data_IF_558761196277
#
_entry.id   IF_558761196277
#
_cell.length_a   1.000
_cell.length_b   1.000
_cell.length_c   1.000
_cell.angle_alpha   90.00
_cell.angle_beta   90.00
_cell.angle_gamma   90.00
#
_symmetry.space_group_name_H-M   'P 1'
#
loop_
_entity.id
_entity.type
_entity.pdbx_description
1 polymer ?
#
# COMPACT_ATOMS: atom_id res chain seq x y z
N UNK A 1 20.25 -0.02 -36.27
CA UNK A 1 19.03 -0.48 -35.13
C UNK A 1 19.76 -0.05 -33.71
N UNK A 2 19.27 0.64 -33.18
CA UNK A 2 20.19 0.43 -32.05
C UNK A 2 19.20 -0.39 -30.71
N UNK A 3 19.77 -1.31 -30.70
CA UNK A 3 19.11 -2.09 -29.21
C UNK A 3 19.02 -1.30 -27.60
N UNK A 4 17.63 -0.10 -27.97
CA UNK A 4 17.77 -0.01 -26.57
C UNK A 4 17.36 -0.67 -25.37
N UNK A 5 18.81 -1.26 -24.84
CA UNK A 5 18.62 -1.47 -23.32
C UNK A 5 17.65 -0.89 -22.48
N UNK A 6 16.37 -1.69 -22.35
CA UNK A 6 14.88 -1.56 -21.50
C UNK A 6 15.95 -2.12 -20.16
N UNK A 7 16.10 -1.00 -19.41
CA UNK A 7 17.03 -1.58 -17.93
C UNK A 7 15.43 -1.18 -17.31
N UNK A 8 15.34 -2.63 -16.57
CA UNK A 8 14.08 -2.34 -16.05
C UNK A 8 14.70 -2.14 -14.26
N UNK A 9 14.08 -0.49 -13.98
CA UNK A 9 14.30 -0.36 -12.31
C UNK A 9 14.66 -1.35 -11.50
N UNK A 10 15.84 -1.52 -10.13
CA UNK A 10 15.81 -2.01 -9.26
C UNK A 10 15.33 -1.26 -8.08
N UNK A 11 14.21 -2.23 -7.46
CA UNK A 11 14.02 -2.21 -6.27
C UNK A 11 14.25 -0.77 -5.30
N UNK A 12 15.49 -1.19 -5.45
CA UNK A 12 16.70 -0.13 -4.44
C UNK A 12 16.62 1.29 -5.01
N UNK A 13 16.78 1.34 -6.19
CA UNK A 13 16.74 2.81 -7.13
C UNK A 13 15.80 3.33 -7.03
N UNK A 14 14.53 2.57 -7.18
CA UNK A 14 13.24 3.31 -6.96
C UNK A 14 12.54 3.56 -5.53
N UNK A 15 13.49 3.26 -4.60
CA UNK A 15 13.58 3.75 -3.51
C UNK A 15 14.54 4.70 -2.94
N UNK A 16 15.41 5.19 -3.55
CA UNK A 16 16.32 6.13 -3.60
C UNK A 16 15.59 7.30 -4.35
N UNK A 17 15.09 7.18 -5.85
CA UNK A 17 13.75 8.04 -5.99
C UNK A 17 12.25 8.55 -5.30
N UNK A 18 12.26 7.73 -4.68
CA UNK A 18 11.02 7.32 -3.95
C UNK A 18 11.34 8.58 -2.40
N UNK A 19 12.21 8.70 -1.66
CA UNK A 19 13.02 9.30 -0.63
C UNK A 19 12.87 10.66 -1.21
N UNK A 20 13.01 10.77 -2.21
CA UNK A 20 13.32 12.29 -3.30
C UNK A 20 12.08 13.04 -3.59
N UNK A 21 11.19 11.88 -3.44
CA UNK A 21 9.56 11.96 -3.95
C UNK A 21 8.48 11.36 -3.30
N UNK A 22 8.46 11.66 -1.84
CA UNK A 22 7.97 10.89 -0.90
C UNK A 22 6.16 11.27 -0.74
N UNK A 23 5.73 10.89 -1.89
CA UNK A 23 4.30 10.97 -2.19
C UNK A 23 3.88 10.05 -3.50
N UNK A 24 2.71 9.08 -3.41
CA UNK A 24 2.32 7.81 -4.11
C UNK A 24 1.17 8.20 -4.29
N UNK A 25 0.77 8.32 -5.51
CA UNK A 25 -0.60 8.05 -6.51
C UNK A 25 -0.72 7.07 -7.21
N UNK A 26 -2.12 6.77 -7.24
CA UNK A 26 -2.78 5.78 -7.95
C UNK A 26 -4.18 6.09 -8.97
N UNK A 27 -4.39 7.44 -8.67
CA UNK A 27 -5.37 8.03 -8.98
C UNK A 27 -5.32 9.53 -9.83
N UNK A 28 -5.10 9.04 -11.52
CA UNK A 28 -4.85 10.39 -11.75
C UNK A 28 -5.89 11.55 -12.01
N UNK A 29 -6.51 11.52 -11.42
CA UNK A 29 -7.41 13.01 -11.23
C UNK A 29 -7.39 13.59 -10.06
N UNK A 30 -6.50 12.98 -8.72
CA UNK A 30 -5.53 13.06 -7.60
C UNK A 30 -4.15 13.03 -7.26
N UNK A 31 -3.82 13.59 -8.54
CA UNK A 31 -2.20 14.17 -8.58
C UNK A 31 -1.44 14.80 -7.24
N UNK A 32 -0.73 14.33 -7.02
CA UNK A 32 0.51 15.30 -5.82
C UNK A 32 1.10 15.54 -6.66
N UNK A 33 1.87 17.01 -6.69
CA UNK A 33 2.76 17.88 -7.33
C UNK A 33 3.81 16.99 -7.04
N UNK A 34 5.25 16.89 -7.90
CA UNK A 34 6.57 16.35 -7.11
C UNK A 34 6.27 15.11 -6.89
N UNK A 35 5.20 14.17 -6.90
CA UNK A 35 4.85 12.71 -6.49
C UNK A 35 5.21 11.76 -7.74
N UNK A 36 4.93 10.14 -7.22
CA UNK A 36 5.47 9.12 -8.11
C UNK A 36 4.05 8.71 -8.18
N UNK A 37 3.57 8.82 -9.79
CA UNK A 37 2.51 8.00 -9.86
C UNK A 37 2.48 6.39 -10.33
N UNK A 38 1.77 5.46 -9.64
CA UNK A 38 1.98 4.42 -9.81
C UNK A 38 0.57 3.91 -10.45
N UNK A 39 0.84 3.13 -12.18
CA UNK A 39 -0.14 3.04 -13.39
C UNK A 39 -1.09 1.92 -12.90
N UNK A 40 -1.57 1.24 -12.19
CA UNK A 40 -2.22 0.09 -11.83
C UNK A 40 -3.39 -0.36 -12.73
N UNK A 41 -3.27 -1.55 -13.45
CA UNK A 41 -4.10 -2.14 -14.31
C UNK A 41 -4.99 -2.82 -13.17
N UNK A 42 -6.59 -3.63 -13.68
CA UNK A 42 -6.99 -4.34 -13.49
C UNK A 42 -7.84 -4.90 -15.03
N UNK A 43 -8.65 -5.99 -14.13
CA UNK A 43 -9.48 -6.68 -15.50
C UNK A 43 -10.23 -5.58 -16.99
N UNK A 44 -10.63 -4.75 -16.07
CA UNK A 44 -11.47 -3.70 -17.05
C UNK A 44 -10.32 -2.15 -17.05
N UNK A 45 -9.78 -2.11 -16.69
CA UNK A 45 -8.99 -0.94 -16.35
C UNK A 45 -7.18 -0.83 -16.87
N UNK A 46 -6.64 -0.46 -17.73
CA UNK A 46 -5.44 -0.23 -17.78
C UNK A 46 -4.79 1.57 -17.25
N UNK A 47 -4.16 1.10 -15.82
CA UNK A 47 -3.66 2.60 -15.75
C UNK A 47 -2.27 2.92 -16.77
N UNK A 48 -1.72 2.46 -17.33
CA UNK A 48 -0.63 2.90 -17.49
C UNK A 48 -1.15 3.92 -19.43
N UNK A 49 -2.39 4.00 -19.50
CA UNK A 49 -2.76 4.99 -20.18
C UNK A 49 -2.74 6.51 -19.69
N UNK A 50 -2.66 6.73 -18.52
CA UNK A 50 -2.87 7.89 -17.42
C UNK A 50 -1.41 8.02 -17.41
N UNK A 51 -0.70 7.78 -17.67
CA UNK A 51 1.10 7.96 -16.95
C UNK A 51 1.42 9.16 -17.13
N UNK A 52 1.32 9.20 -18.75
CA UNK A 52 1.76 10.87 -19.23
C UNK A 52 0.57 12.26 -18.73
N UNK A 53 -0.52 11.71 -18.44
CA UNK A 53 -1.10 12.75 -17.96
C UNK A 53 -1.15 12.86 -16.57
N UNK A 54 -0.41 12.16 -15.98
CA UNK A 54 0.01 12.11 -14.81
C UNK A 54 1.47 13.10 -14.49
N UNK A 55 2.09 12.87 -15.72
CA UNK A 55 3.61 13.95 -14.90
C UNK A 55 2.64 15.26 -16.03
N UNK A 56 1.69 15.18 -16.90
CA UNK A 56 1.87 16.84 -17.52
C UNK A 56 0.96 17.61 -16.02
N UNK A 57 0.70 16.94 -15.55
CA UNK A 57 0.05 17.09 -14.06
C UNK A 57 0.94 17.73 -13.10
N UNK A 58 2.14 17.07 -13.20
CA UNK A 58 3.15 17.40 -11.79
C UNK A 58 3.95 16.52 -11.38
N UNK A 59 3.58 14.97 -11.58
CA UNK A 59 4.31 13.95 -11.24
C UNK A 59 5.63 14.46 -11.61
N UNK A 60 6.36 13.85 -11.02
CA UNK A 60 7.91 13.98 -10.92
C UNK A 60 8.43 12.26 -11.83
N UNK A 61 7.29 11.46 -11.22
CA UNK A 61 7.83 9.71 -12.01
C UNK A 61 6.40 9.47 -12.26
N UNK A 62 6.22 8.46 -13.49
CA UNK A 62 5.11 6.99 -13.29
C UNK A 62 5.67 6.01 -13.68
N UNK A 63 5.42 5.21 -12.84
CA UNK A 63 5.54 3.40 -12.52
C UNK A 63 4.92 3.00 -13.87
N UNK A 64 5.08 2.33 -14.81
CA UNK A 64 4.11 1.24 -15.91
C UNK A 64 5.24 -0.03 -15.78
N UNK A 65 4.25 -0.65 -16.67
CA UNK A 65 4.22 -2.05 -16.88
C UNK A 65 3.60 -2.36 -18.26
N UNK A 66 3.87 -1.41 -19.04
CA UNK A 66 3.56 -2.15 -20.27
C UNK A 66 4.40 -0.66 -21.21
N UNK A 67 5.28 -1.10 -22.24
CA UNK A 67 6.50 -0.34 -22.89
C UNK A 67 5.96 0.32 -23.73
N UNK A 68 4.75 -0.02 -24.69
CA UNK A 68 3.77 1.02 -25.36
C UNK A 68 3.89 2.51 -24.94
N UNK A 69 3.42 2.42 -23.17
CA UNK A 69 3.25 3.99 -22.74
C UNK A 69 4.67 4.51 -22.22
N UNK A 70 5.39 3.61 -22.50
CA UNK A 70 7.17 4.56 -22.27
C UNK A 70 7.58 5.66 -23.05
N UNK A 71 7.22 6.85 -22.59
CA UNK A 71 7.41 8.26 -23.46
C UNK A 71 8.21 9.23 -22.81
N UNK A 72 9.17 8.82 -22.13
CA UNK A 72 10.80 9.14 -21.64
C UNK A 72 11.14 9.10 -20.46
N UNK A 73 12.18 9.67 -20.15
CA UNK A 73 12.95 10.00 -18.74
C UNK A 73 12.05 9.94 -17.25
N UNK A 74 11.14 10.01 -17.84
CA UNK A 74 10.24 10.11 -16.27
C UNK A 74 9.26 8.88 -16.12
N UNK A 75 9.39 7.95 -17.07
CA UNK A 75 8.36 6.65 -16.97
C UNK A 75 9.96 5.52 -16.03
N UNK A 76 9.42 4.72 -15.75
CA UNK A 76 9.61 3.78 -15.00
C UNK A 76 9.17 2.33 -15.37
N UNK A 77 9.31 1.71 -16.38
CA UNK A 77 9.40 0.41 -16.89
C UNK A 77 10.03 -0.77 -16.12
N UNK A 78 8.34 -1.23 -15.19
CA UNK A 78 8.73 -2.46 -14.37
C UNK A 78 7.97 -3.89 -14.99
N UNK A 79 7.88 -4.68 -14.67
CA UNK A 79 7.47 -6.25 -14.51
C UNK A 79 6.17 -5.82 -14.57
N UNK A 80 5.90 -5.63 -13.15
CA UNK A 80 4.64 -5.48 -12.49
C UNK A 80 4.26 -4.28 -11.76
N UNK A 81 3.66 -3.49 -11.83
CA UNK A 81 3.21 -2.23 -10.95
C UNK A 81 2.80 -2.15 -9.84
N UNK A 82 1.75 -3.27 -9.76
CA UNK A 82 1.33 -3.48 -8.40
C UNK A 82 2.49 -3.91 -7.35
N UNK A 83 3.05 -5.06 -7.46
CA UNK A 83 4.00 -5.80 -6.75
C UNK A 83 4.99 -4.96 -6.95
N UNK A 84 5.72 -4.16 -7.65
CA UNK A 84 6.23 -2.82 -7.53
C UNK A 84 6.00 -1.89 -6.22
N UNK A 85 4.72 -1.53 -6.57
CA UNK A 85 3.99 -0.60 -4.88
C UNK A 85 4.40 -1.40 -3.85
N UNK A 86 3.84 -2.70 -4.04
CA UNK A 86 3.83 -3.78 -2.77
C UNK A 86 5.43 -4.00 -1.89
N UNK A 87 6.61 -4.03 -3.19
CA UNK A 87 8.07 -4.34 -2.60
C UNK A 87 8.46 -2.99 -2.28
N UNK A 88 8.18 -1.97 -2.66
CA UNK A 88 8.10 -0.32 -2.49
C UNK A 88 7.97 -0.07 -0.62
N UNK A 89 6.78 -0.65 -0.70
CA UNK A 89 6.48 -0.09 0.59
C UNK A 89 6.80 -1.13 1.82
N UNK A 90 7.40 -2.77 1.65
CA UNK A 90 8.40 -3.36 2.16
C UNK A 90 9.17 -2.93 2.62
N UNK A 91 10.37 -2.63 1.55
CA UNK A 91 11.53 -1.30 1.80
C UNK A 91 11.61 -0.94 2.81
N UNK A 92 10.06 0.39 2.70
CA UNK A 92 9.89 1.57 3.34
C UNK A 92 9.84 1.19 4.65
N UNK A 93 8.91 -0.26 4.97
CA UNK A 93 8.60 -0.18 6.26
C UNK A 93 9.65 -1.27 7.09
N UNK A 94 10.61 -1.55 6.62
CA UNK A 94 12.10 -1.81 7.05
C UNK A 94 12.74 -1.34 7.62
N UNK A 95 12.87 -0.03 6.78
CA UNK A 95 13.28 1.56 7.23
C UNK A 95 12.78 2.06 8.80
N UNK A 96 11.89 1.75 8.41
CA UNK A 96 10.77 2.70 9.86
C UNK A 96 11.02 1.68 11.48
N UNK A 97 11.78 1.93 11.95
CA UNK A 97 11.59 1.68 13.85
C UNK A 97 10.97 1.90 14.60
N UNK A 98 9.60 2.84 14.26
CA UNK A 98 8.13 2.99 14.94
C UNK A 98 7.59 1.81 14.94
N UNK A 99 6.45 1.71 16.20
CA UNK A 99 5.79 0.83 16.10
C UNK A 99 4.61 0.72 15.55
N UNK A 100 3.97 -0.54 15.09
CA UNK A 100 3.15 -0.31 13.78
C UNK A 100 1.59 -1.35 14.32
N UNK A 101 0.88 -1.28 14.78
CA UNK A 101 -0.24 -1.68 15.24
C UNK A 101 -1.30 -1.81 14.18
N UNK A 102 -1.24 -3.61 13.88
CA UNK A 102 -2.35 -3.98 13.09
C UNK A 102 -3.44 -4.17 13.39
N UNK A 103 -4.60 -3.87 12.85
CA UNK A 103 -5.90 -4.11 12.87
C UNK A 103 -6.88 -4.97 11.80
N UNK A 104 -6.90 -5.67 12.67
CA UNK A 104 -8.42 -6.81 11.60
C UNK A 104 -9.46 -7.10 12.32
N UNK A 105 -10.20 -7.53 12.02
CA UNK A 105 -11.81 -8.00 12.71
C UNK A 105 -12.65 -8.55 11.42
N UNK A 106 -14.09 -8.55 11.62
CA UNK A 106 -15.16 -9.01 10.85
C UNK A 106 -15.72 -7.30 10.73
N UNK A 107 -15.97 -6.89 12.13
CA UNK A 107 -16.63 -5.66 12.13
C UNK A 107 -16.12 -4.81 12.96
N UNK A 108 -15.97 -3.51 13.02
CA UNK A 108 -15.42 -2.22 13.74
C UNK A 108 -14.55 -1.91 13.68
N UNK A 109 -13.29 -2.55 13.02
CA UNK A 109 -12.12 -2.12 12.43
C UNK A 109 -11.65 -0.52 12.58
N UNK A 110 -12.64 -0.23 11.56
CA UNK A 110 -12.20 1.57 11.41
C UNK A 110 -12.34 2.31 12.58
N UNK A 111 -13.91 1.97 13.52
CA UNK A 111 -13.94 2.70 14.41
C UNK A 111 -12.92 2.40 15.73
N UNK A 112 -12.57 0.83 15.72
CA UNK A 112 -11.68 1.33 16.76
C UNK A 112 -10.18 1.57 16.35
N UNK A 113 -9.80 1.56 14.90
CA UNK A 113 -8.81 2.48 14.38
C UNK A 113 -8.71 3.87 14.64
N UNK A 114 -9.76 4.39 14.79
CA UNK A 114 -10.42 6.03 15.23
C UNK A 114 -10.03 6.09 16.41
N UNK A 115 -10.59 5.56 17.08
CA UNK A 115 -10.63 5.30 18.51
C UNK A 115 -9.20 5.45 19.57
N UNK A 116 -8.49 4.40 18.49
CA UNK A 116 -7.03 4.19 18.87
C UNK A 116 -6.27 5.49 18.93
N UNK A 117 -6.62 5.53 17.40
CA UNK A 117 -5.67 7.10 16.81
C UNK A 117 -5.91 8.31 17.76
N UNK A 118 -7.20 8.58 18.45
CA UNK A 118 -7.54 10.17 18.46
C UNK A 118 -6.95 9.44 20.31
N UNK A 119 -6.87 8.53 20.89
CA UNK A 119 -5.98 8.26 22.15
C UNK A 119 -4.75 8.65 21.88
N UNK A 120 -3.97 8.09 21.29
CA UNK A 120 -2.34 7.93 21.17
C UNK A 120 -2.00 9.37 20.17
N UNK A 121 -3.03 10.24 19.45
CA UNK A 121 -2.69 11.45 18.84
C UNK A 121 -3.00 12.39 20.38
N UNK A 122 -3.18 12.14 21.55
CA UNK A 122 -3.10 12.92 22.62
C UNK A 122 -1.48 13.23 23.24
N UNK A 123 -0.60 12.37 23.05
CA UNK A 123 0.97 12.67 23.00
C UNK A 123 1.60 12.00 21.81
N UNK A 124 1.29 11.65 21.33
CA UNK A 124 2.05 11.34 19.63
C UNK A 124 1.65 11.42 18.53
N UNK A 125 2.85 11.67 17.46
CA UNK A 125 2.38 12.22 16.32
C UNK A 125 2.12 10.45 15.62
N UNK A 126 0.54 10.52 15.71
CA UNK A 126 -0.18 9.08 15.10
C UNK A 126 -0.34 9.25 13.84
N UNK A 127 0.24 8.19 12.60
CA UNK A 127 -0.39 7.82 11.34
C UNK A 127 -1.41 7.00 11.69
N UNK A 128 -2.51 7.23 11.22
CA UNK A 128 -3.44 5.86 10.63
C UNK A 128 -3.59 5.91 9.43
N UNK A 129 -4.34 4.15 9.04
CA UNK A 129 -4.51 4.49 7.22
C UNK A 129 -6.00 5.15 7.68
N UNK A 130 -5.96 5.82 6.88
CA UNK A 130 -7.16 6.68 5.55
C UNK A 130 -8.40 6.12 4.92
N UNK A 131 -9.35 6.62 5.26
CA UNK A 131 -10.84 5.99 4.83
C UNK A 131 -10.73 4.20 4.89
N UNK A 132 -10.53 3.56 3.78
CA UNK A 132 -10.69 2.03 3.67
C UNK A 132 -9.69 1.71 2.63
N UNK A 133 -8.22 2.14 3.14
CA UNK A 133 -7.06 1.62 1.69
C UNK A 133 -6.40 0.32 3.11
N UNK A 134 -7.69 -0.47 3.25
CA UNK A 134 -7.33 -1.87 3.92
C UNK A 134 -7.19 -2.97 3.42
N UNK A 135 -6.33 -3.19 1.81
CA UNK A 135 -6.43 -4.18 1.38
C UNK A 135 -4.84 -4.03 0.60
N UNK A 136 -4.85 -5.08 -0.41
CA UNK A 136 -3.38 -5.49 -1.14
C UNK A 136 -2.94 -3.86 -1.68
N UNK A 137 -3.41 -2.83 -2.02
CA UNK A 137 -3.31 -1.82 -2.55
C UNK A 137 -3.05 -0.36 -1.40
N UNK A 138 -4.49 -0.42 -0.77
CA UNK A 138 -4.52 0.60 0.60
C UNK A 138 -3.51 0.34 1.39
N UNK A 139 -2.98 -0.86 2.21
CA UNK A 139 -1.88 -0.82 3.29
C UNK A 139 -0.87 -0.68 2.40
N UNK A 140 -0.16 -0.61 1.11
CA UNK A 140 0.63 -0.33 0.57
C UNK A 140 1.07 1.19 0.56
N UNK A 141 0.14 1.63 0.08
CA UNK A 141 0.13 3.38 0.49
C UNK A 141 0.04 3.58 1.17
N UNK A 142 -0.87 3.32 2.33
CA UNK A 142 -0.51 3.64 4.08
C UNK A 142 0.52 3.45 4.67
N UNK A 143 1.41 2.29 4.44
CA UNK A 143 3.05 2.31 4.92
C UNK A 143 3.64 3.37 4.13
N UNK A 144 3.60 3.66 2.77
CA UNK A 144 4.41 5.11 2.28
C UNK A 144 4.48 6.46 2.40
N UNK A 145 3.10 6.53 2.85
CA UNK A 145 2.62 7.97 3.59
C UNK A 145 3.53 7.90 5.24
N UNK A 146 3.61 7.01 5.65
CA UNK A 146 4.67 6.99 7.27
C UNK A 146 6.11 7.61 6.41
N UNK A 147 6.47 8.36 7.97
CA UNK A 147 7.65 9.24 7.97
C UNK A 147 8.03 9.44 9.27
N UNK A 148 9.58 9.95 9.63
CA UNK A 148 10.16 10.23 10.94
C UNK A 148 9.46 11.39 11.17
N UNK A 149 8.53 11.83 11.24
CA UNK A 149 7.74 12.43 12.20
C UNK A 149 6.59 11.77 13.26
N UNK A 150 6.19 10.62 12.47
CA UNK A 150 5.43 9.55 12.95
C UNK A 150 5.90 9.15 14.22
N UNK A 151 5.29 8.91 15.26
CA UNK A 151 5.82 8.53 16.63
C UNK A 151 5.53 6.81 16.38
N UNK A 152 4.06 6.67 15.77
CA UNK A 152 3.64 5.21 16.13
C UNK A 152 2.53 5.44 14.60
N UNK A 153 1.69 3.77 14.04
CA UNK A 153 1.02 4.21 13.08
C UNK A 153 0.13 2.79 13.25
N UNK A 154 -1.11 3.06 13.16
CA UNK A 154 -2.02 2.63 13.53
C UNK A 154 -2.91 2.09 11.82
N UNK A 155 -2.56 1.13 11.75
CA UNK A 155 -2.93 -0.13 9.74
C UNK A 155 -3.86 -1.01 9.92
N UNK A 156 -5.09 -0.53 9.66
CA UNK A 156 -6.30 -1.30 9.44
C UNK A 156 -6.04 -2.61 8.18
N UNK A 157 -6.33 -3.49 8.12
CA UNK A 157 -6.21 -4.78 7.60
C UNK A 157 -7.26 -5.42 7.38
N UNK A 158 -8.13 -5.49 6.11
CA UNK A 158 -9.13 -6.11 6.10
C UNK A 158 -9.33 -7.41 4.79
N UNK A 159 -10.00 -8.87 4.79
CA UNK A 159 -10.05 -9.77 4.37
C UNK A 159 -11.08 -10.46 3.68
N UNK A 160 -11.30 -10.96 2.10
CA UNK A 160 -12.22 -11.57 1.82
C UNK A 160 -12.23 -12.74 1.69
N UNK A 161 -10.68 -12.89 1.64
CA UNK A 161 -9.78 -14.41 1.38
C UNK A 161 -8.72 -15.13 2.36
N UNK A 162 -8.74 -16.55 2.71
CA UNK A 162 -7.67 -16.80 3.36
C UNK A 162 -6.51 -16.47 2.63
N UNK A 163 -5.34 -16.24 3.50
CA UNK A 163 -3.95 -15.79 3.45
C UNK A 163 -4.19 -14.63 3.26
N UNK A 164 -5.07 -13.27 3.17
CA UNK A 164 -4.96 -12.04 2.87
C UNK A 164 -4.08 -11.24 3.85
N UNK A 165 -5.01 -11.80 5.32
CA UNK A 165 -4.31 -11.37 6.49
C UNK A 165 -2.64 -11.22 6.86
N UNK A 166 -2.03 -12.25 6.26
CA UNK A 166 -1.06 -12.99 6.49
C UNK A 166 -0.12 -12.27 5.27
N UNK A 167 -0.62 -11.82 3.84
CA UNK A 167 -0.06 -10.95 3.40
C UNK A 167 0.11 -9.84 3.36
N UNK A 168 -0.52 -9.21 3.86
CA UNK A 168 -0.73 -7.81 4.64
C UNK A 168 0.28 -7.58 5.50
N UNK A 169 0.22 -8.76 6.32
CA UNK A 169 1.01 -8.30 7.54
C UNK A 169 2.37 -8.74 6.89
N UNK A 170 2.69 -9.30 6.26
CA UNK A 170 4.08 -9.66 5.41
C UNK A 170 4.60 -8.38 4.80
N UNK A 171 3.39 -7.00 4.32
CA UNK A 171 4.13 -5.28 3.92
C UNK A 171 3.93 -4.95 5.37
N UNK A 172 3.41 -4.66 5.93
CA UNK A 172 2.90 -3.78 6.78
C UNK A 172 3.90 -4.13 8.43
N UNK A 173 4.33 -5.69 8.36
CA UNK A 173 5.37 -5.95 9.34
C UNK A 173 4.62 -5.42 10.91
N UNK A 174 3.45 -5.44 11.14
CA UNK A 174 3.04 -5.47 12.51
C UNK A 174 3.79 -5.31 13.72
N UNK A 175 3.97 -4.97 14.88
CA UNK A 175 4.69 -5.27 16.07
C UNK A 175 3.57 -5.43 17.03
N UNK A 176 2.30 -5.00 16.83
CA UNK A 176 1.29 -5.49 17.74
C UNK A 176 -0.05 -5.47 16.93
N UNK A 177 -0.89 -6.50 17.30
CA UNK A 177 -1.92 -7.20 16.76
C UNK A 177 -3.35 -6.79 17.50
N UNK A 178 -4.69 -6.35 16.78
CA UNK A 178 -5.52 -6.23 17.40
C UNK A 178 -6.75 -6.83 16.12
N UNK A 179 -7.64 -7.62 17.06
CA UNK A 179 -8.46 -8.35 16.25
C UNK A 179 -10.11 -7.94 16.81
N UNK A 180 -10.61 -7.11 16.44
CA UNK A 180 -11.92 -6.46 17.04
C UNK A 180 -12.95 -7.57 17.65
N UNK A 181 -13.12 -8.23 16.46
CA UNK A 181 -14.06 -9.53 16.49
C UNK A 181 -14.10 -10.65 15.11
N UNK A 182 -14.42 -11.72 15.91
CA UNK A 182 -14.40 -12.52 14.72
C UNK A 182 -16.38 -12.88 14.45
N UNK A 183 -16.88 -12.47 13.51
CA UNK A 183 -18.02 -12.99 13.05
C UNK A 183 -18.34 -13.41 11.79
N UNK A 184 -19.84 -14.30 11.61
CA UNK A 184 -20.27 -14.73 10.14
C UNK A 184 -19.87 -13.23 9.26
N UNK A 185 -18.88 -13.64 8.18
CA UNK A 185 -18.68 -12.38 7.05
C UNK A 185 -17.62 -12.95 5.85
N UNK A 186 -18.05 -12.98 4.73
CA UNK A 186 -17.55 -13.17 3.69
C UNK A 186 -17.19 -14.81 3.46
N UNK A 187 -18.68 -15.61 4.30
CA UNK A 187 -18.33 -17.05 4.20
C UNK A 187 -18.09 -17.34 2.52
N UNK A 188 -18.56 -17.17 1.51
CA UNK A 188 -18.10 -17.38 0.10
C UNK A 188 -16.78 -17.39 -0.08
N UNK A 189 -15.65 -16.74 0.26
CA UNK A 189 -14.33 -16.30 0.23
C UNK A 189 -13.45 -17.25 1.36
N UNK A 190 -14.22 -17.02 2.81
CA UNK A 190 -13.52 -17.82 3.60
C UNK A 190 -13.60 -20.03 3.75
N UNK A 191 -15.10 -19.69 3.55
CA UNK A 191 -15.83 -21.18 3.30
C UNK A 191 -16.64 -21.28 4.81
N UNK A 192 -16.43 -21.23 5.92
CA UNK A 192 -16.86 -21.33 7.15
C UNK A 192 -16.51 -20.38 7.93
N UNK A 193 -17.18 -20.14 9.42
CA UNK A 193 -16.84 -19.86 10.62
C UNK A 193 -15.46 -20.26 10.28
N UNK A 194 -14.53 -20.75 10.67
CA UNK A 194 -13.39 -21.75 11.11
C UNK A 194 -12.21 -20.90 10.01
N UNK A 195 -13.02 -20.81 8.67
CA UNK A 195 -12.06 -20.11 8.17
C UNK A 195 -11.96 -18.58 8.43
N UNK A 196 -12.99 -17.96 8.83
CA UNK A 196 -12.74 -16.63 9.23
C UNK A 196 -12.50 -16.33 10.46
N UNK A 197 -11.95 -17.38 11.22
CA UNK A 197 -11.25 -17.41 12.35
C UNK A 197 -9.96 -17.89 12.17
N UNK A 198 -9.26 -18.79 11.33
CA UNK A 198 -8.46 -18.43 11.13
C UNK A 198 -7.59 -17.48 10.32
N UNK A 199 -8.09 -16.73 9.40
CA UNK A 199 -7.56 -15.78 8.45
C UNK A 199 -7.40 -14.83 9.24
N UNK A 200 -8.24 -14.43 10.59
CA UNK A 200 -8.28 -13.15 11.35
C UNK A 200 -6.87 -13.14 12.01
N UNK A 201 -6.66 -14.65 12.51
CA UNK A 201 -5.20 -15.03 13.69
C UNK A 201 -4.25 -14.92 12.65
N UNK A 202 -4.28 -15.18 11.20
CA UNK A 202 -3.04 -14.99 10.74
C UNK A 202 -1.94 -13.63 10.97
N UNK A 203 -2.88 -12.57 11.61
CA UNK A 203 -2.40 -11.38 12.19
C UNK A 203 -1.21 -11.75 13.39
N UNK A 204 -1.01 -13.41 14.27
CA UNK A 204 -0.61 -13.57 15.30
C UNK A 204 0.53 -14.35 14.59
N UNK A 205 0.62 -14.49 13.81
CA UNK A 205 1.72 -15.67 13.08
C UNK A 205 3.27 -14.45 12.49
#
# INVERSE_FOLDING_TARGET
MGFCFILIMSNSDLYNIFLKNPHVCTDSRNIIPGGIFFALSGKHFNGNKFALDAISKGCSFAVIDDVKFNSGHNMILVDNVLKTLQDLAKIHREKLTIPVIGITGTNGKTTSKELIRSVLKSSMNCYATKGNLNNHIGVPLSILEINSKHDIAVIEMGANHKNEIDFLCNISKPTHGVITNIGKAHLKGFGDYDGVLKTKNELYN
#
